data_IF_598985134711
#
_entry.id   IF_598985134711
#
_cell.length_a   1.000
_cell.length_b   1.000
_cell.length_c   1.000
_cell.angle_alpha   90.00
_cell.angle_beta   90.00
_cell.angle_gamma   90.00
#
_symmetry.space_group_name_H-M   'P 1'
#
loop_
_entity.id
_entity.type
_entity.pdbx_description
1 polymer ?
#
# COMPACT_ATOMS: atom_id res chain seq x y z
N UNK A 1 -2.37 -2.47 19.81
CA UNK A 1 -1.73 -3.23 18.54
C UNK A 1 -3.43 -3.80 17.47
N UNK A 2 -4.15 -2.74 17.61
CA UNK A 2 -5.80 -3.13 16.70
C UNK A 2 -5.72 -2.21 15.59
N UNK A 3 -4.49 -1.75 14.98
CA UNK A 3 -4.42 -0.55 13.99
C UNK A 3 -3.32 -1.54 13.22
N UNK A 4 -2.24 -1.92 13.31
CA UNK A 4 -1.55 -2.68 12.48
C UNK A 4 -2.17 -3.44 11.50
N UNK A 5 -3.14 -4.46 12.51
CA UNK A 5 -3.73 -5.02 11.54
C UNK A 5 -4.84 -4.51 10.37
N UNK A 6 -5.40 -3.07 10.75
CA UNK A 6 -5.79 -2.35 9.75
C UNK A 6 -5.66 -1.82 8.95
N UNK A 7 -4.10 -1.78 9.04
CA UNK A 7 -3.28 -0.89 7.99
C UNK A 7 -2.58 -2.11 6.96
N UNK A 8 -2.48 -3.37 7.61
CA UNK A 8 -2.55 -4.68 6.97
C UNK A 8 -3.54 -5.15 5.88
N UNK A 9 -4.74 -5.21 6.49
CA UNK A 9 -6.21 -5.52 5.82
C UNK A 9 -6.74 -4.45 4.77
N UNK A 10 -6.28 -3.41 4.69
CA UNK A 10 -5.97 -2.01 3.73
C UNK A 10 -5.38 -2.32 2.36
N UNK A 11 -4.16 -2.57 3.37
CA UNK A 11 -2.97 -3.05 2.28
C UNK A 11 -3.28 -4.51 1.26
N UNK A 12 -3.85 -5.38 1.91
CA UNK A 12 -4.20 -6.41 1.60
C UNK A 12 -5.04 -6.51 -0.22
N UNK A 13 -6.68 -5.94 0.94
CA UNK A 13 -7.59 -4.99 0.21
C UNK A 13 -7.33 -4.39 -0.82
N UNK A 14 -6.60 -3.19 -1.13
CA UNK A 14 -5.90 -2.72 -2.16
C UNK A 14 -5.00 -3.98 -3.09
N UNK A 15 -4.11 -4.84 -2.75
CA UNK A 15 -3.23 -5.62 -3.61
C UNK A 15 -4.22 -6.93 -4.25
N UNK A 16 -5.26 -7.23 -3.61
CA UNK A 16 -6.41 -8.22 -3.86
C UNK A 16 -7.29 -7.49 -4.94
N UNK A 17 -7.93 -6.35 -4.40
CA UNK A 17 -8.56 -5.30 -5.91
C UNK A 17 -7.60 -5.36 -7.31
N UNK A 18 -6.15 -4.92 -7.05
CA UNK A 18 -5.22 -5.23 -8.16
C UNK A 18 -5.09 -6.38 -8.94
N UNK A 19 -5.25 -7.28 -8.14
CA UNK A 19 -5.00 -8.94 -8.90
C UNK A 19 -6.18 -9.22 -9.43
N UNK A 20 -7.56 -8.48 -9.39
CA UNK A 20 -8.75 -9.26 -10.19
C UNK A 20 -8.95 -8.25 -10.99
N UNK A 21 -8.17 -7.17 -11.77
CA UNK A 21 -8.31 -6.58 -12.86
C UNK A 21 -7.97 -7.43 -13.74
N UNK A 22 -9.20 -7.25 -14.90
CA UNK A 22 -9.56 -8.18 -16.07
C UNK A 22 -8.23 -7.72 -17.05
N UNK A 23 -8.23 -8.40 -17.91
CA UNK A 23 -7.17 -8.48 -19.27
C UNK A 23 -5.77 -7.13 -18.71
N UNK A 24 -5.54 -7.11 -17.19
CA UNK A 24 -4.16 -6.59 -16.94
C UNK A 24 -4.54 -4.81 -17.34
N UNK A 25 -5.75 -4.76 -17.37
CA UNK A 25 -5.80 -2.67 -17.74
C UNK A 25 -6.77 -2.43 -16.42
N UNK A 26 -6.08 -1.42 -15.88
CA UNK A 26 -6.16 -0.35 -14.36
C UNK A 26 -7.14 0.12 -15.39
N UNK A 27 -8.68 -0.07 -15.12
CA UNK A 27 -10.09 1.52 -15.59
C UNK A 27 -9.62 2.31 -14.66
N UNK A 28 -9.75 3.92 -15.13
CA UNK A 28 -9.54 4.99 -14.30
C UNK A 28 -10.77 4.69 -13.03
N UNK A 29 -11.88 4.25 -13.18
CA UNK A 29 -12.75 3.90 -12.14
C UNK A 29 -12.10 3.39 -11.09
N UNK A 30 -11.19 2.30 -11.10
CA UNK A 30 -10.24 1.42 -10.26
C UNK A 30 -9.09 2.55 -9.70
N UNK A 31 -8.72 3.37 -10.23
CA UNK A 31 -7.16 4.23 -9.91
C UNK A 31 -8.50 5.22 -8.91
N UNK A 32 -9.16 5.70 -9.29
CA UNK A 32 -10.16 7.03 -7.87
C UNK A 32 -10.55 5.87 -6.74
N UNK A 33 -10.82 4.55 -7.08
CA UNK A 33 -11.02 3.51 -5.83
C UNK A 33 -9.72 3.47 -5.31
N UNK A 34 -8.23 3.25 -6.10
CA UNK A 34 -7.23 2.88 -4.95
C UNK A 34 -6.82 4.37 -4.54
N UNK A 35 -7.33 5.35 -5.20
CA UNK A 35 -6.66 6.38 -4.43
C UNK A 35 -7.22 6.69 -3.68
N UNK A 36 -8.54 6.60 -3.20
CA UNK A 36 -9.42 6.76 -1.70
C UNK A 36 -8.80 6.09 -0.83
N UNK A 37 -7.92 4.87 -1.01
CA UNK A 37 -7.88 4.00 -0.15
C UNK A 37 -7.18 4.17 0.35
N UNK A 38 -5.79 4.89 -0.97
CA UNK A 38 -4.66 5.47 -0.34
C UNK A 38 -4.79 6.63 0.32
N UNK A 39 -5.49 7.79 0.10
CA UNK A 39 -5.58 8.57 1.13
C UNK A 39 -6.73 8.49 2.30
N UNK A 40 -7.25 7.14 2.92
CA UNK A 40 -7.89 6.78 3.58
C UNK A 40 -6.47 5.67 4.58
N UNK A 41 -5.68 5.36 4.32
CA UNK A 41 -4.11 5.12 4.86
C UNK A 41 -3.55 6.09 5.70
N UNK A 42 -3.47 7.46 5.01
CA UNK A 42 -2.46 8.33 5.32
C UNK A 42 -2.54 8.39 7.13
N UNK A 43 -3.52 9.18 6.96
CA UNK A 43 -4.15 9.39 8.47
C UNK A 43 -4.37 8.65 9.61
N UNK A 44 -3.87 7.41 9.31
CA UNK A 44 -3.58 5.75 10.17
C UNK A 44 -2.70 5.68 10.11
N UNK A 45 -1.94 5.75 9.55
CA UNK A 45 0.06 5.38 9.40
C UNK A 45 0.42 6.63 10.53
N UNK A 46 -0.33 8.31 10.11
CA UNK A 46 0.17 9.52 10.66
C UNK A 46 -0.23 8.95 12.09
N UNK A 47 -1.09 8.61 11.94
CA UNK A 47 -1.63 8.30 14.12
C UNK A 47 -0.98 7.26 14.60
N UNK A 48 -0.50 5.87 14.36
CA UNK A 48 0.59 5.27 14.25
C UNK A 48 1.78 5.72 14.76
N UNK A 49 2.47 6.32 13.45
CA UNK A 49 3.71 7.22 13.77
C UNK A 49 3.52 8.25 15.53
N UNK A 50 2.59 8.77 15.41
CA UNK A 50 2.18 9.57 16.82
C UNK A 50 2.44 8.72 17.85
N UNK A 51 1.75 7.92 17.70
CA UNK A 51 1.58 6.79 18.80
C UNK A 51 2.63 6.32 19.19
N UNK A 52 3.51 5.99 18.36
CA UNK A 52 5.05 5.23 18.25
C UNK A 52 6.12 6.01 19.11
N UNK A 53 5.58 7.63 19.02
CA UNK A 53 6.49 8.80 19.37
C UNK A 53 6.04 8.92 20.89
N UNK A 54 5.06 9.06 21.42
CA UNK A 54 4.31 9.61 22.25
C UNK A 54 4.60 7.83 23.38
N UNK A 55 4.91 6.80 22.88
CA UNK A 55 5.07 5.84 23.35
C UNK A 55 6.83 5.42 23.40
N UNK A 56 7.70 6.31 23.02
CA UNK A 56 9.35 6.44 23.25
C UNK A 56 9.73 5.20 22.17
N UNK A 57 8.80 4.70 21.19
CA UNK A 57 9.19 3.58 20.07
C UNK A 57 9.73 3.81 18.65
N UNK A 58 11.26 4.33 18.89
CA UNK A 58 11.85 5.33 18.07
C UNK A 58 11.57 4.61 16.86
N UNK A 59 12.30 3.41 16.97
CA UNK A 59 12.53 2.41 15.57
C UNK A 59 11.26 2.18 14.91
N UNK A 60 10.05 1.78 15.50
CA UNK A 60 8.90 1.66 14.77
C UNK A 60 8.50 3.39 14.44
N UNK A 61 8.29 4.62 15.29
CA UNK A 61 8.47 5.65 14.51
C UNK A 61 8.98 5.60 12.97
N UNK A 62 10.31 5.55 13.02
CA UNK A 62 11.05 5.56 11.78
C UNK A 62 10.75 4.64 10.72
N UNK A 63 10.16 3.16 11.35
CA UNK A 63 9.59 2.67 10.26
C UNK A 63 8.06 3.08 9.58
N UNK A 64 6.81 3.15 10.64
CA UNK A 64 5.86 4.20 10.09
C UNK A 64 6.35 5.54 9.56
N UNK A 65 7.49 6.20 9.49
CA UNK A 65 7.65 7.25 8.53
C UNK A 65 8.13 7.03 7.42
N UNK A 66 8.44 5.87 7.29
CA UNK A 66 8.80 4.89 5.82
C UNK A 66 7.50 4.87 4.74
N UNK A 67 6.97 3.90 5.69
CA UNK A 67 5.26 4.01 5.32
C UNK A 67 4.67 4.72 4.72
N UNK A 68 4.49 6.16 5.60
CA UNK A 68 4.20 7.47 5.30
C UNK A 68 4.16 7.76 3.57
N UNK A 69 5.78 7.95 3.86
CA UNK A 69 5.91 8.55 2.56
C UNK A 69 5.86 7.46 1.42
N UNK A 70 6.31 6.00 1.62
CA UNK A 70 5.53 5.18 0.44
C UNK A 70 4.21 5.62 -0.04
N UNK A 71 3.21 5.64 1.22
CA UNK A 71 1.64 6.12 0.55
C UNK A 71 1.72 6.99 -0.36
N UNK A 72 2.57 8.22 0.49
CA UNK A 72 2.32 9.13 -0.87
C UNK A 72 2.85 9.22 -1.98
N UNK A 73 3.72 8.83 -2.15
CA UNK A 73 4.55 8.23 -3.39
C UNK A 73 3.79 7.05 -3.98
N UNK A 74 2.72 6.33 -3.64
CA UNK A 74 2.01 5.79 -4.27
C UNK A 74 0.78 6.31 -4.50
N UNK A 75 0.06 7.36 -3.75
CA UNK A 75 -1.15 8.28 -3.91
C UNK A 75 -0.97 9.10 -5.11
N UNK A 76 0.56 9.84 -5.14
CA UNK A 76 0.73 10.85 -6.33
C UNK A 76 0.89 10.28 -7.84
N UNK A 77 1.41 8.40 -7.79
CA UNK A 77 1.89 8.13 -8.60
C UNK A 77 -0.10 7.21 -9.45
N UNK A 78 -0.93 7.33 -8.34
CA UNK A 78 -2.25 7.20 -8.93
C UNK A 78 -2.90 8.26 -9.16
N UNK A 79 -2.64 9.65 -8.73
CA UNK A 79 -3.05 10.61 -9.25
C UNK A 79 -2.44 11.34 -10.93
N UNK A 80 -1.24 10.82 -10.54
CA UNK A 80 -0.34 10.77 -12.09
C UNK A 80 -1.00 10.00 -13.07
N UNK A 81 -1.34 8.92 -12.96
CA UNK A 81 -2.08 8.01 -13.60
C UNK A 81 -3.35 7.93 -14.17
N UNK A 82 -4.06 8.52 -13.18
CA UNK A 82 -5.73 9.48 -13.49
C UNK A 82 -5.56 10.60 -14.53
N UNK A 83 -4.59 11.60 -13.87
CA UNK A 83 -4.61 12.79 -14.71
C UNK A 83 -4.22 12.28 -15.97
N UNK A 84 -3.18 11.45 -16.45
CA UNK A 84 -2.82 11.37 -17.81
C UNK A 84 -3.68 10.45 -18.78
N UNK A 85 -4.97 9.72 -18.06
CA UNK A 85 -6.18 9.28 -18.53
C UNK A 85 -5.54 7.57 -19.38
N UNK A 86 -4.01 7.04 -18.58
CA UNK A 86 -3.11 6.31 -19.12
C UNK A 86 -3.82 4.79 -18.63
N UNK A 87 -4.29 4.31 -19.93
CA UNK A 87 -4.39 2.58 -19.60
C UNK A 87 -3.29 1.57 -19.11
N UNK A 88 -3.30 1.60 -17.51
CA UNK A 88 -1.62 0.78 -17.42
C UNK A 88 -2.03 -0.63 -16.91
N UNK A 89 -0.98 -1.09 -18.58
CA UNK A 89 -0.92 -2.85 -18.48
C UNK A 89 -0.14 -3.44 -17.31
N UNK A 90 -0.74 -4.03 -16.62
CA UNK A 90 0.25 -4.78 -14.88
C UNK A 90 0.55 -5.84 -16.29
N UNK A 91 1.92 -6.14 -16.25
CA UNK A 91 2.68 -7.03 -16.28
C UNK A 91 3.08 -8.39 -15.57
N UNK A 92 3.26 -9.34 -15.83
CA UNK A 92 2.78 -10.92 -15.19
C UNK A 92 4.03 -10.94 -14.09
N UNK A 93 5.45 -10.23 -14.13
CA UNK A 93 6.04 -9.88 -13.20
C UNK A 93 6.24 -9.21 -11.59
N UNK A 94 4.76 -8.26 -12.01
CA UNK A 94 4.53 -7.38 -11.11
C UNK A 94 3.00 -8.28 -10.40
N UNK A 95 2.47 -8.93 -11.01
CA UNK A 95 0.96 -9.98 -10.45
C UNK A 95 2.14 -11.27 -9.36
N UNK A 96 3.15 -11.58 -10.09
CA UNK A 96 4.14 -12.34 -9.15
C UNK A 96 4.65 -11.85 -8.13
N UNK A 97 5.02 -10.99 -7.97
CA UNK A 97 5.55 -9.91 -6.88
C UNK A 97 4.28 -9.91 -5.75
N UNK A 98 3.05 -9.45 -6.57
CA UNK A 98 1.65 -8.81 -5.54
C UNK A 98 1.52 -10.30 -5.14
N UNK A 99 1.87 -11.42 -5.69
CA UNK A 99 1.25 -12.97 -5.74
C UNK A 99 2.25 -13.37 -3.82
N UNK A 100 3.57 -12.63 -4.32
CA UNK A 100 4.48 -13.11 -2.82
C UNK A 100 4.25 -12.35 -1.68
N UNK A 101 3.75 -11.16 -1.77
CA UNK A 101 3.29 -10.03 -0.47
C UNK A 101 1.77 -10.57 0.23
N UNK A 102 1.25 -10.78 -0.77
CA UNK A 102 -0.24 -11.23 -0.09
C UNK A 102 0.47 -12.63 1.02
N UNK A 103 0.87 -13.54 0.22
CA UNK A 103 1.31 -15.26 1.14
C UNK A 103 2.35 -14.24 2.21
N UNK A 104 2.98 -13.48 2.17
CA UNK A 104 3.66 -13.15 3.00
C UNK A 104 3.05 -12.34 4.17
N UNK A 105 1.84 -11.69 3.66
CA UNK A 105 0.90 -11.15 4.68
C UNK A 105 0.53 -11.95 5.64
N UNK A 106 0.25 -13.31 5.18
CA UNK A 106 -0.57 -13.95 6.20
C UNK A 106 0.21 -15.00 6.99
N UNK A 107 1.25 -14.94 6.63
CA UNK A 107 2.12 -15.65 7.55
C UNK A 107 3.14 -14.20 8.53
N UNK A 108 2.57 -13.07 8.63
CA UNK A 108 3.28 -11.74 9.33
C UNK A 108 2.99 -11.92 11.01
N UNK A 109 3.66 -12.55 11.72
CA UNK A 109 2.76 -12.13 12.72
C UNK A 109 3.59 -11.29 13.64
N UNK A 110 4.82 -10.71 13.56
CA UNK A 110 5.85 -9.39 14.20
C UNK A 110 5.42 -8.10 13.23
N UNK A 111 5.36 -6.83 14.64
CA UNK A 111 4.78 -5.91 14.16
C UNK A 111 6.16 -4.91 12.86
N UNK A 112 7.24 -5.32 13.01
CA UNK A 112 8.25 -5.01 12.02
C UNK A 112 8.07 -5.80 10.92
N UNK A 113 7.89 -7.01 10.62
CA UNK A 113 7.27 -7.46 10.09
C UNK A 113 6.45 -7.23 8.97
N UNK A 114 5.34 -6.93 9.89
CA UNK A 114 3.94 -6.49 9.30
C UNK A 114 3.89 -4.71 8.80
N UNK A 115 4.95 -4.07 8.95
CA UNK A 115 5.16 -2.45 8.78
C UNK A 115 5.68 -2.82 7.15
N UNK A 116 7.00 -3.75 6.76
CA UNK A 116 7.62 -4.09 5.69
C UNK A 116 6.76 -4.41 4.57
N UNK A 117 5.62 -5.01 5.16
CA UNK A 117 4.81 -5.73 3.99
C UNK A 117 3.81 -4.45 3.72
N UNK A 118 3.42 -3.67 4.80
CA UNK A 118 2.73 -2.45 4.48
C UNK A 118 3.21 -1.72 3.17
N UNK A 119 4.67 -1.70 3.64
CA UNK A 119 5.80 -1.05 2.77
C UNK A 119 6.21 -1.59 1.46
N UNK A 120 6.23 -2.80 0.91
CA UNK A 120 6.25 -4.06 -0.26
C UNK A 120 4.74 -3.20 -1.20
N UNK A 121 4.08 -3.56 -0.52
CA UNK A 121 2.98 -3.45 -0.86
C UNK A 121 2.32 -2.04 -1.96
N UNK A 122 2.76 -0.94 -0.66
CA UNK A 122 2.67 0.93 -1.55
C UNK A 122 3.68 0.78 -2.84
N UNK A 123 5.29 0.22 -2.37
CA UNK A 123 5.48 0.35 -3.65
C UNK A 123 5.34 -0.35 -4.60
N UNK A 124 4.70 -1.46 -4.96
CA UNK A 124 4.26 -2.57 -5.85
C UNK A 124 3.13 -1.14 -6.48
N UNK A 125 2.40 -0.75 -5.88
CA UNK A 125 1.69 0.23 -5.97
C UNK A 125 2.09 1.22 -7.28
N UNK A 126 3.01 1.50 -6.47
CA UNK A 126 3.89 2.73 -7.15
C UNK A 126 4.33 2.16 -8.80
N UNK A 127 4.86 0.67 -8.82
CA UNK A 127 5.43 0.26 -9.99
C UNK A 127 4.84 -0.22 -11.26
N UNK A 128 3.29 -0.36 -10.56
CA UNK A 128 2.18 -0.47 -11.46
C UNK A 128 1.84 0.78 -12.10
N UNK A 129 2.16 1.61 -11.73
CA UNK A 129 2.06 2.75 -12.23
C UNK A 129 2.80 4.13 -13.04
N UNK A 130 3.78 3.38 -13.07
CA UNK A 130 5.20 3.96 -14.11
C UNK A 130 5.42 3.31 -15.11
#
# INVERSE_FOLDING_TARGET
MQNNDELINKSQTLLTQLKNIPNNQIKIEQLHQIQAELASLLPQIQFELTSARMDSRWDEASEYRQVYQECENALDSVRTAIFKSTIIGINQDNLTELQKILDEVKTASKTQQRIKLVMSSLRLVQKLLK
#
